data_IF_301909306823
#
_entry.id   IF_301909306823
#
_cell.length_a   1.000
_cell.length_b   1.000
_cell.length_c   1.000
_cell.angle_alpha   90.00
_cell.angle_beta   90.00
_cell.angle_gamma   90.00
#
_symmetry.space_group_name_H-M   'P 1'
#
loop_
_entity.id
_entity.type
_entity.pdbx_description
1 polymer ?
#
# COMPACT_ATOMS: atom_id res chain seq x y z
N UNK A 1 26.06 -14.56 -12.98
CA UNK A 1 26.16 -13.81 -11.99
C UNK A 1 26.80 -14.69 -10.39
N UNK A 2 27.99 -14.00 -9.65
CA UNK A 2 28.10 -14.71 -8.11
C UNK A 2 27.10 -14.14 -7.31
N UNK A 3 26.23 -14.90 -6.32
CA UNK A 3 25.86 -14.73 -5.12
C UNK A 3 26.80 -13.45 -4.08
N UNK A 4 26.53 -12.88 -3.59
CA UNK A 4 27.26 -12.08 -2.67
C UNK A 4 26.72 -12.37 -1.04
N UNK A 5 27.33 -12.93 -0.46
CA UNK A 5 27.33 -12.93 1.13
C UNK A 5 27.44 -12.13 2.12
N UNK A 6 26.30 -11.44 2.35
CA UNK A 6 26.86 -10.34 3.93
C UNK A 6 27.12 -11.31 4.66
N UNK A 7 27.95 -10.77 5.34
CA UNK A 7 29.18 -11.14 6.92
C UNK A 7 28.72 -9.86 7.65
N UNK A 8 28.10 -9.90 8.67
CA UNK A 8 27.96 -9.36 10.12
C UNK A 8 28.90 -9.01 10.65
N UNK A 9 29.50 -7.80 11.16
CA UNK A 9 30.13 -6.85 11.72
C UNK A 9 29.31 -6.14 12.33
N UNK A 10 30.51 -5.20 13.79
CA UNK A 10 29.30 -4.61 14.32
C UNK A 10 29.33 -3.14 14.75
N UNK A 11 28.55 -2.49 15.21
CA UNK A 11 28.00 -1.15 16.25
C UNK A 11 29.17 0.02 16.01
N UNK A 12 29.11 0.68 15.13
CA UNK A 12 29.68 2.02 16.47
C UNK A 12 28.77 3.78 15.96
N UNK A 13 29.11 3.56 17.49
CA UNK A 13 28.19 5.15 17.55
C UNK A 13 28.28 6.57 16.67
N UNK A 14 27.79 7.31 17.18
CA UNK A 14 27.67 8.72 17.55
C UNK A 14 28.16 9.87 16.61
N UNK A 15 26.93 10.89 16.53
CA UNK A 15 27.34 12.12 16.54
C UNK A 15 27.77 12.91 15.15
N UNK A 16 26.56 14.02 14.64
CA UNK A 16 27.18 15.54 15.32
C UNK A 16 25.54 16.44 14.41
N UNK A 17 24.75 17.09 15.15
CA UNK A 17 24.46 19.01 15.13
C UNK A 17 23.34 18.90 14.21
N UNK A 18 22.68 19.21 14.39
CA UNK A 18 21.78 20.72 15.33
C UNK A 18 21.77 21.76 13.84
N UNK A 19 20.50 21.92 14.08
CA UNK A 19 20.29 23.29 13.09
C UNK A 19 18.73 23.81 13.98
N UNK A 20 19.59 25.03 14.67
CA UNK A 20 17.90 26.19 14.97
C UNK A 20 17.73 27.41 14.48
N UNK A 21 16.97 28.14 14.24
CA UNK A 21 16.42 29.39 13.96
C UNK A 21 15.68 29.24 12.93
N UNK A 22 14.53 29.48 12.21
CA UNK A 22 14.11 31.40 12.85
C UNK A 22 12.81 31.17 13.80
N UNK A 23 12.59 32.09 14.26
CA UNK A 23 11.65 32.46 15.01
C UNK A 23 10.74 33.98 13.97
N UNK A 24 9.27 33.56 14.27
CA UNK A 24 7.97 34.05 13.90
C UNK A 24 7.20 34.28 14.44
N UNK A 25 6.85 34.92 15.77
CA UNK A 25 6.11 35.65 16.63
C UNK A 25 5.29 37.24 16.00
N UNK A 26 3.61 36.47 15.98
CA UNK A 26 3.14 38.19 15.64
C UNK A 26 1.99 38.05 16.59
N UNK A 27 2.28 39.00 17.75
CA UNK A 27 1.39 39.45 18.00
C UNK A 27 0.55 40.34 17.77
N UNK A 28 -0.81 40.16 17.89
CA UNK A 28 -2.39 41.40 18.96
C UNK A 28 -1.50 42.61 17.95
N UNK A 29 -3.20 43.13 17.33
CA UNK A 29 -3.50 44.66 18.24
C UNK A 29 -5.35 44.64 17.75
N UNK A 30 -5.83 44.98 19.18
CA UNK A 30 -7.54 45.42 18.96
C UNK A 30 -6.77 46.94 19.12
N UNK A 31 -8.09 47.77 18.27
CA UNK A 31 -8.28 48.69 18.65
C UNK A 31 -9.59 49.21 18.44
N UNK A 32 -10.25 49.75 19.66
CA UNK A 32 -11.72 50.33 19.42
C UNK A 32 -11.43 51.80 19.82
N UNK A 33 -12.47 52.74 19.17
CA UNK A 33 -13.32 53.66 19.48
C UNK A 33 -14.07 54.46 17.97
N UNK A 34 -15.40 55.17 18.63
CA UNK A 34 -15.95 56.15 18.21
C UNK A 34 -15.84 57.30 17.35
N UNK A 35 -16.72 57.84 16.35
CA UNK A 35 -16.12 58.78 15.93
C UNK A 35 -16.80 59.50 14.56
N UNK A 36 -17.79 60.43 14.53
CA UNK A 36 -18.76 60.96 13.82
C UNK A 36 -18.22 62.16 13.16
N UNK A 37 -17.55 62.73 11.90
CA UNK A 37 -17.55 63.79 11.62
C UNK A 37 -18.14 63.94 9.92
N UNK A 38 -18.96 64.78 9.37
CA UNK A 38 -19.59 65.33 8.41
C UNK A 38 -18.34 65.37 6.79
N UNK A 39 -18.42 65.32 5.89
CA UNK A 39 -18.57 65.93 4.92
C UNK A 39 -17.32 66.82 4.15
N UNK A 40 -16.84 65.74 3.39
CA UNK A 40 -16.31 66.37 1.78
C UNK A 40 -16.15 65.74 0.59
N UNK A 41 -16.88 64.82 -0.33
CA UNK A 41 -16.31 63.72 -1.57
C UNK A 41 -15.21 65.39 -2.34
N UNK A 42 -14.09 64.89 -2.48
CA UNK A 42 -13.57 64.57 -4.42
C UNK A 42 -13.01 63.63 -4.72
N UNK A 43 -13.88 62.93 -5.65
CA UNK A 43 -13.19 62.06 -6.69
C UNK A 43 -11.69 61.68 -6.19
N UNK A 44 -11.76 60.59 -6.25
CA UNK A 44 -10.29 59.55 -5.71
C UNK A 44 -10.64 57.95 -7.15
N UNK A 45 -9.26 58.16 -8.08
CA UNK A 45 -9.53 57.41 -9.11
C UNK A 45 -9.52 56.17 -8.66
N UNK A 46 -10.17 55.13 -8.94
CA UNK A 46 -10.16 53.62 -9.08
C UNK A 46 -9.08 52.71 -9.85
N UNK A 47 -7.60 53.18 -9.48
CA UNK A 47 -6.72 52.66 -9.35
C UNK A 47 -6.91 50.89 -9.10
N UNK A 48 -7.62 50.22 -9.57
CA UNK A 48 -7.89 48.42 -9.89
C UNK A 48 -6.18 48.22 -9.86
N UNK A 49 -5.66 47.66 -8.78
CA UNK A 49 -4.71 47.00 -8.27
C UNK A 49 -5.30 45.71 -8.58
N UNK A 50 -5.11 45.35 -9.89
CA UNK A 50 -5.30 44.16 -10.62
C UNK A 50 -4.01 43.12 -9.82
N UNK A 51 -4.34 42.70 -8.38
CA UNK A 51 -3.64 41.69 -7.44
C UNK A 51 -3.71 40.52 -8.50
N UNK A 52 -2.84 40.25 -9.16
CA UNK A 52 -2.42 39.14 -9.42
C UNK A 52 -2.07 38.07 -8.25
N UNK A 53 -3.00 38.02 -7.70
CA UNK A 53 -3.16 36.75 -6.80
C UNK A 53 -2.38 35.44 -8.11
N UNK A 54 -1.33 35.21 -8.22
CA UNK A 54 -1.03 33.95 -8.65
C UNK A 54 -1.32 33.21 -7.75
N UNK A 55 -2.18 32.55 -7.45
CA UNK A 55 -2.78 31.06 -6.64
C UNK A 55 -1.73 30.51 -6.87
N UNK A 56 -1.08 30.51 -5.66
CA UNK A 56 -0.06 29.19 -5.35
C UNK A 56 -0.95 28.00 -4.95
N UNK A 57 -0.62 27.06 -6.40
CA UNK A 57 -1.51 25.84 -5.80
C UNK A 57 -0.87 25.04 -5.06
N UNK A 58 -1.83 25.15 -3.38
CA UNK A 58 -1.48 24.18 -2.46
C UNK A 58 -1.08 22.93 -2.73
N UNK A 59 0.21 22.05 -2.37
CA UNK A 59 0.94 21.33 -3.00
C UNK A 59 -0.05 20.23 -2.97
N UNK A 60 -0.43 19.54 -3.85
CA UNK A 60 -1.48 18.47 -3.88
C UNK A 60 -0.52 17.20 -3.22
N UNK A 61 -1.51 16.99 -1.83
CA UNK A 61 -1.08 15.63 -0.89
C UNK A 61 -0.89 14.80 -1.89
N UNK A 62 0.16 14.33 -2.46
CA UNK A 62 -0.77 13.01 -2.92
C UNK A 62 -0.63 11.51 -1.90
N UNK A 63 -2.00 11.13 -1.58
CA UNK A 63 -2.01 10.14 -0.45
C UNK A 63 -1.97 8.98 -0.48
N UNK A 64 -1.51 9.22 -2.35
CA UNK A 64 -1.52 7.15 -2.72
C UNK A 64 -0.27 7.14 -3.71
N UNK A 65 0.79 6.01 -2.93
CA UNK A 65 1.58 5.80 -3.90
C UNK A 65 1.45 4.50 -4.42
N UNK A 66 1.35 4.43 -5.69
CA UNK A 66 0.83 3.44 -6.95
C UNK A 66 2.17 3.36 -7.91
N UNK A 67 2.43 1.97 -7.81
CA UNK A 67 3.57 1.53 -8.69
C UNK A 67 2.68 0.57 -9.97
N UNK A 68 3.13 0.78 -10.62
CA UNK A 68 3.12 -0.26 -11.97
C UNK A 68 4.20 -0.80 -12.15
N UNK A 69 4.38 -2.29 -12.12
CA UNK A 69 5.51 -3.46 -12.56
C UNK A 69 5.48 -2.98 -14.41
N UNK A 70 6.88 -2.36 -14.83
CA UNK A 70 7.22 -2.51 -16.25
C UNK A 70 6.51 -4.15 -16.93
N UNK A 71 6.37 -5.20 -16.63
CA UNK A 71 6.05 -6.49 -16.88
C UNK A 71 6.06 -6.92 -15.72
N UNK A 72 4.53 -8.04 -15.88
CA UNK A 72 4.27 -8.50 -15.08
C UNK A 72 5.15 -9.83 -14.69
N UNK A 73 5.23 -9.97 -13.08
CA UNK A 73 6.17 -10.48 -12.57
C UNK A 73 5.86 -11.99 -12.02
N UNK A 74 6.15 -13.10 -12.99
CA UNK A 74 5.65 -14.47 -12.41
C UNK A 74 6.52 -14.78 -11.52
N UNK A 75 5.61 -15.32 -10.43
CA UNK A 75 5.65 -16.27 -9.29
C UNK A 75 5.47 -17.53 -9.09
N UNK A 76 6.47 -18.68 -9.87
CA UNK A 76 6.25 -20.13 -10.25
C UNK A 76 6.72 -21.08 -8.84
N UNK A 77 7.16 -22.41 -8.41
CA UNK A 77 7.89 -22.97 -7.99
C UNK A 77 9.14 -22.44 -7.86
N UNK A 78 9.65 -22.68 -6.03
CA UNK A 78 10.73 -22.25 -5.88
C UNK A 78 11.02 -20.53 -6.09
N UNK A 79 10.23 -19.76 -6.36
CA UNK A 79 10.02 -18.46 -6.35
C UNK A 79 9.68 -17.76 -5.30
N UNK A 80 9.92 -16.61 -5.34
CA UNK A 80 9.67 -15.91 -4.07
C UNK A 80 9.80 -14.13 -4.75
N UNK A 81 8.95 -13.42 -4.64
CA UNK A 81 8.79 -12.08 -4.90
C UNK A 81 8.40 -11.09 -3.57
N UNK A 82 9.22 -10.20 -2.84
CA UNK A 82 9.74 -9.81 -1.87
C UNK A 82 8.61 -8.34 -2.25
N UNK A 83 7.65 -8.07 -1.44
CA UNK A 83 7.24 -6.42 -2.21
C UNK A 83 7.43 -5.34 -0.82
N UNK A 84 8.09 -4.82 -1.03
CA UNK A 84 7.69 -3.45 0.24
C UNK A 84 7.38 -2.39 -0.65
N UNK A 85 5.80 -2.58 0.24
CA UNK A 85 4.72 -1.55 -0.10
C UNK A 85 4.59 -0.46 -0.01
N UNK A 86 5.59 -0.51 1.74
CA UNK A 86 5.49 1.16 1.86
C UNK A 86 7.13 1.47 1.73
N UNK A 87 7.62 1.32 0.70
CA UNK A 87 9.15 1.87 -0.27
C UNK A 87 10.29 2.11 0.57
N UNK A 88 10.21 1.58 1.63
CA UNK A 88 11.33 1.72 2.80
C UNK A 88 12.40 1.26 2.94
N UNK A 89 12.66 0.54 1.64
CA UNK A 89 14.34 -0.38 1.52
C UNK A 89 13.51 -2.20 2.40
N UNK A 90 12.45 -2.60 3.28
CA UNK A 90 12.48 -3.10 3.50
C UNK A 90 11.17 -4.10 3.25
N UNK A 91 11.61 -5.20 3.09
CA UNK A 91 9.74 -6.06 2.36
C UNK A 91 9.02 -6.45 3.62
N UNK A 92 7.77 -5.86 3.68
CA UNK A 92 6.36 -6.31 4.18
C UNK A 92 5.84 -7.62 3.76
N UNK A 93 5.51 -7.80 2.22
CA UNK A 93 4.95 -9.50 2.34
C UNK A 93 6.16 -10.16 1.53
N UNK A 94 6.17 -11.24 1.40
CA UNK A 94 6.21 -12.57 0.20
C UNK A 94 5.14 -12.66 -0.62
N UNK A 95 5.47 -13.05 -2.12
CA UNK A 95 4.54 -14.61 -2.44
C UNK A 95 5.09 -15.29 -2.83
N UNK A 96 4.82 -16.28 -2.87
CA UNK A 96 5.67 -17.82 -3.29
C UNK A 96 4.55 -18.64 -3.15
N UNK A 97 5.16 -19.69 -4.04
CA UNK A 97 4.23 -21.08 -4.23
C UNK A 97 4.97 -22.02 -3.52
N UNK A 98 4.25 -22.79 -2.28
CA UNK A 98 4.76 -23.42 -1.12
C UNK A 98 4.18 -24.89 -1.99
N UNK A 99 5.58 -25.71 -1.99
CA UNK A 99 4.99 -27.68 -2.30
C UNK A 99 5.12 -28.22 -1.03
N UNK A 100 3.86 -28.73 -0.72
CA UNK A 100 3.48 -29.62 0.04
C UNK A 100 3.47 -31.09 -0.11
N UNK A 101 4.48 -32.34 0.00
CA UNK A 101 4.16 -33.68 -0.49
C UNK A 101 2.93 -34.62 0.03
N UNK A 102 2.33 -35.47 -0.18
CA UNK A 102 1.40 -36.34 0.34
C UNK A 102 1.61 -38.09 -0.59
N UNK A 103 0.96 -38.91 0.42
CA UNK A 103 1.18 -40.07 0.28
C UNK A 103 1.15 -40.45 -1.51
N UNK A 104 0.23 -39.54 -2.37
CA UNK A 104 -0.43 -39.35 -3.46
C UNK A 104 0.05 -38.72 -4.41
N UNK A 105 0.93 -37.72 -3.96
CA UNK A 105 1.34 -35.94 -4.49
C UNK A 105 1.25 -35.37 -4.35
N UNK A 106 1.52 -33.95 -4.62
CA UNK A 106 2.00 -32.94 -4.49
C UNK A 106 0.94 -31.69 -3.99
N UNK A 107 0.49 -31.05 -3.21
CA UNK A 107 0.20 -30.03 -3.30
C UNK A 107 1.06 -28.27 -3.42
N UNK A 108 0.27 -27.48 -3.90
CA UNK A 108 1.03 -26.23 -4.38
C UNK A 108 0.26 -25.50 -4.03
N UNK A 109 0.53 -24.58 -2.35
CA UNK A 109 -0.10 -23.72 -2.14
C UNK A 109 0.30 -22.00 -2.58
N UNK A 110 -0.48 -21.20 -3.37
CA UNK A 110 0.01 -20.13 -3.99
C UNK A 110 -0.16 -19.38 -2.71
N UNK A 111 0.55 -18.31 -2.36
CA UNK A 111 0.11 -17.51 -0.99
C UNK A 111 1.09 -16.26 -1.18
N UNK A 112 0.60 -15.40 0.32
CA UNK A 112 0.85 -14.46 0.57
C UNK A 112 1.29 -14.68 1.67
N UNK A 113 2.63 -14.06 2.35
CA UNK A 113 2.88 -14.39 3.64
C UNK A 113 3.07 -12.34 4.15
N UNK A 114 2.59 -12.74 5.36
CA UNK A 114 2.79 -11.27 6.07
C UNK A 114 4.35 -11.44 6.79
N UNK A 115 5.23 -10.33 6.51
CA UNK A 115 6.38 -10.34 7.43
C UNK A 115 6.39 -9.22 8.53
N UNK A 116 6.57 -9.18 9.38
CA UNK A 116 6.80 -8.32 10.76
C UNK A 116 5.26 -7.93 11.05
N UNK A 117 5.08 -6.92 10.83
CA UNK A 117 3.79 -6.43 11.65
C UNK A 117 3.08 -6.31 10.52
N UNK A 118 3.40 -6.45 9.50
CA UNK A 118 2.17 -6.49 7.99
C UNK A 118 0.85 -7.58 8.19
N UNK A 119 -0.25 -6.72 6.97
CA UNK A 119 -1.50 -7.73 7.40
C UNK A 119 -1.93 -7.89 6.44
N UNK A 120 -2.39 -8.92 5.91
CA UNK A 120 -3.52 -9.31 4.75
C UNK A 120 -4.91 -9.77 5.10
N UNK A 121 -6.11 -9.38 4.19
CA UNK A 121 -7.14 -9.82 4.94
C UNK A 121 -7.47 -11.13 4.17
N UNK A 122 -7.59 -12.40 5.23
CA UNK A 122 -8.26 -13.34 5.53
C UNK A 122 -10.02 -13.56 5.71
N UNK A 123 -10.17 -14.65 4.55
CA UNK A 123 -11.74 -15.31 5.32
C UNK A 123 -11.31 -16.62 5.24
N UNK A 124 -11.88 -17.43 6.36
CA UNK A 124 -11.25 -19.01 6.48
C UNK A 124 -10.26 -19.67 6.42
N UNK A 125 -9.32 -18.37 6.53
CA UNK A 125 -7.67 -18.54 6.41
C UNK A 125 -7.49 -18.71 5.00
N UNK A 126 -8.14 -17.97 4.09
CA UNK A 126 -7.82 -17.84 2.60
C UNK A 126 -7.32 -16.63 2.75
N UNK A 127 -6.85 -15.96 1.67
CA UNK A 127 -6.69 -14.62 0.81
C UNK A 127 -8.24 -14.44 0.04
N UNK A 128 -8.91 -13.59 0.69
CA UNK A 128 -10.22 -12.95 -0.09
C UNK A 128 -9.99 -11.99 -1.31
N UNK A 129 -10.41 -12.21 -2.45
CA UNK A 129 -10.12 -12.01 -3.87
C UNK A 129 -11.23 -10.83 -3.41
N UNK A 130 -10.44 -9.30 -3.53
CA UNK A 130 -11.39 -8.08 -3.35
C UNK A 130 -11.37 -7.53 -5.35
N UNK A 131 -12.45 -7.30 -5.23
CA UNK A 131 -12.94 -6.68 -6.63
C UNK A 131 -12.34 -4.94 -6.49
N UNK A 132 -11.94 -4.71 -8.00
CA UNK A 132 -11.77 -3.11 -7.95
C UNK A 132 -12.98 -2.03 -7.37
N UNK A 133 -12.63 -1.65 -6.64
CA UNK A 133 -13.47 -0.56 -6.04
C UNK A 133 -13.76 -0.70 -5.00
N UNK A 134 -13.83 -1.75 -3.74
CA UNK A 134 -14.43 -2.09 -2.94
C UNK A 134 -12.55 -1.62 -1.95
N UNK A 135 -13.97 -1.01 -0.84
CA UNK A 135 -12.98 0.08 0.23
C UNK A 135 -11.99 -0.87 1.36
N UNK A 136 -11.13 -0.60 1.75
CA UNK A 136 -9.61 -1.47 2.32
C UNK A 136 -9.54 -0.24 3.43
N UNK A 137 -9.73 -0.33 4.68
CA UNK A 137 -9.43 0.11 5.98
C UNK A 137 -9.54 -0.79 7.41
N UNK A 138 -9.46 0.08 8.39
CA UNK A 138 -9.10 -1.41 9.74
C UNK A 138 -10.62 -1.94 9.62
N UNK A 139 -11.73 -1.30 9.40
CA UNK A 139 -12.99 -2.38 9.44
C UNK A 139 -13.37 -2.78 7.61
N UNK A 140 -12.97 -4.14 8.03
CA UNK A 140 -12.99 -5.25 6.58
C UNK A 140 -14.07 -5.01 5.98
N UNK A 141 -14.42 -4.65 4.96
CA UNK A 141 -15.21 -4.51 4.23
C UNK A 141 -16.23 -5.69 3.70
N UNK A 142 -15.21 -6.76 4.03
CA UNK A 142 -15.76 -8.31 3.97
C UNK A 142 -16.38 -9.04 4.98
N UNK A 143 -17.88 -9.65 4.89
CA UNK A 143 -17.93 -10.43 6.20
C UNK A 143 -17.34 -11.64 6.51
N UNK A 144 -17.11 -11.18 7.76
CA UNK A 144 -16.32 -12.70 8.09
C UNK A 144 -14.83 -12.38 7.89
N UNK A 145 -14.26 -11.60 7.53
CA UNK A 145 -12.95 -11.52 7.50
C UNK A 145 -12.62 -10.93 8.62
N UNK A 146 -10.99 -10.96 8.53
CA UNK A 146 -9.94 -10.72 10.17
C UNK A 146 -8.65 -10.26 9.15
N UNK A 147 -8.44 -9.28 9.57
CA UNK A 147 -6.61 -8.82 9.37
C UNK A 147 -6.11 -9.62 10.18
N UNK A 148 -5.33 -10.41 9.54
CA UNK A 148 -4.28 -11.58 9.67
C UNK A 148 -2.59 -11.21 9.12
N UNK A 149 -1.65 -11.32 10.27
CA UNK A 149 -0.29 -11.60 10.62
C UNK A 149 0.39 -12.97 9.93
N UNK A 150 -1.05 -14.15 9.42
CA UNK A 150 -0.50 -14.81 9.02
C UNK A 150 -0.48 -15.15 7.74
N UNK A 151 0.17 -16.59 7.37
CA UNK A 151 0.02 -17.08 5.58
C UNK A 151 -1.61 -17.30 5.70
N UNK A 152 -2.31 -16.52 4.23
CA UNK A 152 -2.80 -17.09 3.76
C UNK A 152 -2.59 -17.63 2.09
N UNK A 153 -3.89 -18.92 2.40
CA UNK A 153 -3.62 -19.19 0.62
C UNK A 153 -4.88 -18.77 -0.73
N UNK A 154 -4.30 -18.12 -1.48
CA UNK A 154 -4.94 -17.44 -2.65
C UNK A 154 -5.77 -18.88 -3.16
N UNK A 155 -5.20 -20.09 -3.75
CA UNK A 155 -5.48 -21.11 -4.21
C UNK A 155 -4.26 -22.21 -4.39
N UNK A 156 -4.88 -23.28 -4.14
CA UNK A 156 -4.20 -24.76 -4.25
C UNK A 156 -4.30 -25.69 -5.49
N UNK A 157 -2.96 -25.51 -6.22
CA UNK A 157 -3.15 -26.83 -7.01
C UNK A 157 -2.94 -28.20 -6.50
N UNK A 158 -3.67 -29.29 -6.31
CA UNK A 158 -2.83 -30.59 -5.93
C UNK A 158 -2.60 -31.64 -7.64
N UNK A 159 -1.91 -32.15 -7.07
CA UNK A 159 -0.85 -32.79 -8.49
C UNK A 159 -0.92 -34.37 -7.70
N UNK A 160 -2.00 -35.15 -8.89
CA UNK A 160 -1.57 -36.64 -8.56
C UNK A 160 -1.32 -37.59 -9.61
N UNK A 161 -1.05 -38.53 -8.98
CA UNK A 161 0.05 -39.23 -10.57
C UNK A 161 -1.24 -39.90 -11.50
N UNK A 162 -1.02 -40.01 -12.34
CA UNK A 162 -1.67 -40.13 -13.77
C UNK A 162 -3.62 -39.60 -13.55
N UNK A 163 -3.28 -38.43 -12.86
CA UNK A 163 -4.96 -37.53 -12.51
C UNK A 163 -4.05 -36.02 -13.77
N UNK A 164 -5.16 -35.04 -13.99
CA UNK A 164 -5.27 -34.33 -13.97
C UNK A 164 -5.04 -33.32 -12.95
N UNK A 165 -4.42 -31.93 -12.66
CA UNK A 165 -4.67 -31.13 -11.66
C UNK A 165 -5.74 -30.71 -11.69
N UNK A 166 -6.01 -30.79 -10.06
CA UNK A 166 -6.62 -30.03 -9.45
C UNK A 166 -6.94 -28.59 -8.50
N UNK A 167 -8.04 -28.20 -8.90
CA UNK A 167 -7.36 -26.35 -8.44
C UNK A 167 -8.72 -26.50 -7.37
N UNK A 168 -8.43 -25.71 -6.27
CA UNK A 168 -9.20 -25.18 -5.31
C UNK A 168 -8.95 -23.96 -4.82
N UNK A 169 -9.76 -23.60 -3.90
CA UNK A 169 -9.70 -21.97 -3.22
C UNK A 169 -10.16 -20.92 -3.81
N UNK A 170 -10.65 -19.69 -2.71
CA UNK A 170 -11.51 -18.39 -3.55
C UNK A 170 -11.03 -17.81 -5.28
N UNK A 171 -9.31 -18.42 -5.85
CA UNK A 171 -9.24 -17.47 -6.86
C UNK A 171 -9.09 -18.42 -7.90
N UNK A 172 -10.01 -19.59 -8.10
CA UNK A 172 -10.06 -20.60 -8.95
C UNK A 172 -11.69 -20.13 -9.37
N UNK A 173 -11.93 -19.55 -10.83
CA UNK A 173 -11.25 -19.42 -11.95
C UNK A 173 -10.37 -18.59 -12.00
N UNK A 174 -9.61 -18.40 -13.48
CA UNK A 174 -8.55 -17.46 -13.48
C UNK A 174 -8.88 -16.01 -13.76
N UNK A 175 -8.05 -15.09 -13.39
CA UNK A 175 -8.58 -13.73 -13.32
C UNK A 175 -7.50 -12.68 -12.72
N UNK A 176 -7.90 -11.35 -12.66
CA UNK A 176 -7.15 -10.52 -12.00
C UNK A 176 -8.13 -10.38 -10.99
N UNK A 177 -6.97 -10.04 -9.73
CA UNK A 177 -7.60 -10.10 -8.35
C UNK A 177 -7.03 -9.06 -7.68
N UNK A 178 -7.70 -8.37 -6.57
CA UNK A 178 -7.16 -7.71 -6.01
C UNK A 178 -6.89 -7.82 -4.42
N UNK A 179 -5.80 -8.38 -3.94
CA UNK A 179 -5.30 -8.55 -2.61
C UNK A 179 -5.16 -7.28 -1.38
N UNK A 180 -5.98 -6.87 -0.15
CA UNK A 180 -6.15 -6.00 0.62
C UNK A 180 -4.93 -6.08 1.52
N UNK A 181 -3.88 -5.38 1.20
CA UNK A 181 -2.97 -5.14 2.28
C UNK A 181 -2.68 -4.22 3.49
N UNK A 182 -2.13 -3.93 5.01
CA UNK A 182 -2.03 -3.51 5.75
C UNK A 182 -0.79 -3.60 6.21
N UNK A 183 0.02 -2.12 6.42
CA UNK A 183 1.76 -2.39 7.11
C UNK A 183 1.58 -1.41 7.91
N UNK A 184 2.70 -2.00 8.74
CA UNK A 184 2.41 -0.80 10.22
C UNK A 184 3.90 0.39 9.98
N UNK A 185 3.67 1.58 9.73
CA UNK A 185 4.89 2.95 9.70
C UNK A 185 4.50 3.29 10.84
N UNK A 186 5.48 3.72 11.76
CA UNK A 186 5.88 4.41 12.88
C UNK A 186 4.44 4.40 13.99
N UNK A 187 4.34 3.47 14.37
CA UNK A 187 3.29 2.51 15.34
C UNK A 187 1.87 2.58 14.60
N UNK A 188 1.47 3.32 12.92
CA UNK A 188 0.16 3.69 12.71
C UNK A 188 -0.03 2.52 11.07
N UNK A 189 -1.21 1.95 11.18
CA UNK A 189 -1.28 1.39 9.78
C UNK A 189 -1.81 1.91 8.70
N UNK A 190 -1.28 1.62 7.60
CA UNK A 190 -1.77 2.03 6.36
C UNK A 190 -1.68 1.16 5.27
N UNK A 191 -3.35 1.73 4.51
CA UNK A 191 -3.61 0.71 3.76
C UNK A 191 -3.22 0.51 2.35
N UNK A 192 -3.02 -0.87 1.82
CA UNK A 192 -2.99 -0.64 0.67
C UNK A 192 -3.58 -1.98 -0.20
N UNK A 193 -3.03 -2.31 -1.62
CA UNK A 193 -3.80 -3.10 -2.21
C UNK A 193 -2.17 -3.60 -3.33
N UNK A 194 -2.46 -4.72 -3.61
CA UNK A 194 -1.69 -5.81 -4.81
C UNK A 194 -2.72 -6.29 -5.67
N UNK A 195 -1.90 -5.92 -6.99
CA UNK A 195 -2.88 -6.19 -7.99
C UNK A 195 -2.32 -7.97 -8.20
N UNK A 196 -3.23 -9.26 -8.62
CA UNK A 196 -2.39 -10.41 -8.89
C UNK A 196 -3.62 -11.13 -9.81
N UNK A 197 -2.55 -11.68 -10.78
CA UNK A 197 -3.21 -12.50 -11.93
C UNK A 197 -2.76 -14.13 -11.62
N UNK A 198 -3.77 -14.64 -11.01
CA UNK A 198 -3.81 -16.41 -11.65
C UNK A 198 -4.13 -16.82 -13.37
N UNK A 199 -2.70 -17.75 -12.84
CA UNK A 199 -3.23 -18.66 -14.56
C UNK A 199 -2.38 -19.70 -14.18
N UNK A 200 -3.69 -20.64 -14.54
CA UNK A 200 -3.67 -22.05 -14.74
C UNK A 200 -2.68 -22.99 -15.50
N UNK A 201 -2.68 -22.60 -16.59
CA UNK A 201 -2.04 -22.86 -17.50
C UNK A 201 -0.53 -22.95 -17.83
N UNK A 202 -0.19 -21.32 -17.01
CA UNK A 202 1.55 -21.54 -17.14
C UNK A 202 1.75 -21.63 -15.37
N UNK A 203 0.61 -22.09 -14.66
CA UNK A 203 1.14 -22.79 -13.18
C UNK A 203 1.65 -21.56 -12.32
N UNK A 204 1.54 -19.88 -13.01
CA UNK A 204 2.03 -19.38 -11.92
C UNK A 204 0.84 -18.35 -11.30
N UNK A 205 1.42 -17.47 -10.59
CA UNK A 205 1.16 -16.00 -10.40
C UNK A 205 1.47 -14.39 -10.84
N UNK A 206 0.90 -14.17 -11.32
CA UNK A 206 1.80 -12.62 -12.27
C UNK A 206 0.95 -11.28 -10.63
N UNK A 207 2.17 -10.54 -10.75
CA UNK A 207 1.99 -9.68 -9.86
C UNK A 207 2.59 -8.25 -10.91
N UNK A 208 1.10 -7.58 -11.35
CA UNK A 208 0.56 -6.58 -11.97
C UNK A 208 1.32 -5.35 -11.36
N UNK A 209 0.73 -4.89 -10.27
CA UNK A 209 0.62 -3.64 -9.80
C UNK A 209 0.47 -3.21 -8.09
N UNK A 210 0.67 -2.84 -7.61
CA UNK A 210 0.24 -2.39 -6.44
C UNK A 210 0.35 -0.81 -5.91
N UNK A 211 -0.46 -0.29 -4.91
CA UNK A 211 -0.86 0.97 -4.44
C UNK A 211 -0.58 0.57 -2.87
N UNK A 212 -0.10 1.80 -2.04
CA UNK A 212 -0.30 1.89 -0.83
C UNK A 212 -0.63 3.64 -0.12
N UNK A 213 -1.49 4.17 0.86
CA UNK A 213 -1.88 5.16 1.39
C UNK A 213 -0.96 5.44 2.06
N UNK A 214 -0.46 7.04 1.73
CA UNK A 214 0.41 7.38 2.66
C UNK A 214 -0.22 8.07 4.06
N UNK A 215 -1.37 8.17 3.85
CA UNK A 215 -1.79 9.01 5.00
C UNK A 215 -2.52 7.97 6.41
N UNK A 216 -2.02 7.54 7.35
CA UNK A 216 -2.21 6.86 8.26
C UNK A 216 -3.80 6.69 8.71
N UNK A 217 -4.47 5.18 8.32
CA UNK A 217 -5.33 5.04 8.96
C UNK A 217 -6.44 5.31 8.00
N UNK A 218 -6.46 5.95 6.99
CA UNK A 218 -6.78 6.81 5.68
C UNK A 218 -7.59 5.32 5.09
N UNK A 219 -8.55 5.35 4.53
CA UNK A 219 -9.43 3.83 3.34
C UNK A 219 -8.36 3.97 2.17
N UNK A 220 -7.83 3.05 1.68
CA UNK A 220 -7.82 3.35 0.09
C UNK A 220 -8.90 2.08 -0.81
N UNK A 221 -8.93 2.42 -1.67
CA UNK A 221 -10.08 1.48 -2.49
C UNK A 221 -9.11 0.45 -3.60
N UNK A 222 -9.85 -1.03 -3.21
CA UNK A 222 -8.87 -1.62 -4.32
C UNK A 222 -8.76 -1.05 -5.86
N UNK A 223 -7.37 -1.22 -6.39
CA UNK A 223 -7.63 -0.53 -7.39
C UNK A 223 -7.29 1.02 -8.03
N UNK A 224 -7.39 1.73 -6.49
CA UNK A 224 -7.56 2.95 -6.23
C UNK A 224 -5.80 3.62 -6.70
N UNK A 225 -5.34 4.46 -7.53
CA UNK A 225 -4.03 5.07 -8.31
C UNK A 225 -3.96 6.47 -7.59
N UNK A 226 -4.78 7.35 -7.33
CA UNK A 226 -4.64 8.66 -6.72
C UNK A 226 -5.99 8.96 -5.85
#
# INVERSE_FOLDING_TARGET
MKPTILNQGPAFSKLIKAFVFLIGKCKANKVFSQGRIWAVLPVMIPFLLSSCNEDMDAPTIVTINHHVLKEAYPVHRHQTYLLDLNEDDIPDFSINVMSVGFDQGVREYFQINSLRDSKVILTNEEIAPLTSGLEISEASAIEGSSWSVFTGSMMVRTITENQPDQWSGPWAPDGDYFVGLSVRVNGEYHYGWVKLQADKESHAMFIQEYAFQTIPNLRIKAGQRK
#
